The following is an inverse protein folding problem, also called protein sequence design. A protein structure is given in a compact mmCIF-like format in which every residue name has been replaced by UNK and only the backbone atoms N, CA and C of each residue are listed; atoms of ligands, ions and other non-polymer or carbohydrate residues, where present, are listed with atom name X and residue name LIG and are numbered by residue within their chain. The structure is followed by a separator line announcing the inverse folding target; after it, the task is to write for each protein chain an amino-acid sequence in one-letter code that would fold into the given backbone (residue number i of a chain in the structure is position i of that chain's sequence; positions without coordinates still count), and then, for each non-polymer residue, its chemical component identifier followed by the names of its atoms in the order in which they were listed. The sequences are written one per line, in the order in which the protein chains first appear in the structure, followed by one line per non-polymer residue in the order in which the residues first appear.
data_IF_008080830974
#
_entry.id   IF_008080830974
#
_cell.length_a   1.000
_cell.length_b   1.000
_cell.length_c   1.000
_cell.angle_alpha   90.00
_cell.angle_beta   90.00
_cell.angle_gamma   90.00
#
_symmetry.space_group_name_H-M   'P 1'
#
loop_
_entity.id
_entity.type
_entity.pdbx_description
1 polymer ?
#
# COMPACT_ATOMS: atom_id res chain seq x y z
N UNK A 1 -9.07 2.13 2.21
CA UNK A 1 -8.37 3.72 1.87
C UNK A 1 -7.43 4.16 3.27
N UNK A 2 -6.35 3.69 3.31
CA UNK A 2 -5.25 4.19 4.65
C UNK A 2 -4.57 5.12 4.20
N UNK A 3 -4.12 6.11 5.43
CA UNK A 3 -2.68 6.50 5.10
C UNK A 3 -1.54 5.42 5.28
N UNK A 4 -0.48 5.74 4.04
CA UNK A 4 0.66 4.34 4.45
C UNK A 4 1.14 4.88 5.76
N UNK A 5 1.35 5.69 6.93
CA UNK A 5 2.05 5.23 7.76
C UNK A 5 1.49 4.56 9.09
N UNK A 6 -0.11 4.18 8.35
CA UNK A 6 -1.09 3.04 9.41
C UNK A 6 -0.24 1.97 9.03
N UNK A 7 0.36 1.41 8.07
CA UNK A 7 0.78 0.66 7.58
C UNK A 7 2.33 0.11 7.76
N UNK A 8 2.70 0.40 8.60
CA UNK A 8 4.73 0.86 8.08
C UNK A 8 5.50 -0.64 7.97
N UNK A 9 5.00 -1.70 8.26
CA UNK A 9 5.74 -2.99 7.82
C UNK A 9 5.51 -3.16 6.31
N UNK A 10 4.38 -2.39 5.29
CA UNK A 10 4.37 -2.30 4.21
C UNK A 10 5.65 -1.56 3.47
N UNK A 11 6.18 -2.61 2.37
CA UNK A 11 7.02 -1.55 1.83
C UNK A 11 6.96 -1.78 -0.11
N UNK A 12 7.59 -0.92 -0.67
CA UNK A 12 7.34 -0.85 -2.41
C UNK A 12 8.07 -1.83 -2.98
N UNK A 13 7.23 -2.83 -3.26
CA UNK A 13 8.11 -3.64 -4.12
C UNK A 13 9.09 -3.54 -5.43
N UNK A 14 10.35 -3.38 -5.78
CA UNK A 14 10.96 -3.01 -6.90
C UNK A 14 10.71 -2.06 -7.83
N UNK A 15 11.80 -1.12 -8.97
CA UNK A 15 10.79 -0.60 -9.80
C UNK A 15 10.47 -1.23 -10.69
N UNK A 16 10.55 -2.53 -10.67
CA UNK A 16 10.01 -3.10 -12.53
C UNK A 16 8.81 -2.96 -12.40
N UNK A 17 8.74 -2.90 -11.46
CA UNK A 17 6.46 -3.44 -11.27
C UNK A 17 5.48 -2.28 -10.99
N UNK A 18 5.99 -1.17 -10.51
CA UNK A 18 5.32 0.13 -10.48
C UNK A 18 5.35 0.79 -11.69
N UNK A 19 4.10 1.87 -11.78
CA UNK A 19 4.11 2.67 -13.04
C UNK A 19 3.80 3.70 -11.90
N UNK A 20 5.46 4.33 -12.61
CA UNK A 20 6.12 5.98 -11.53
C UNK A 20 4.91 7.24 -12.66
N UNK A 21 4.24 7.73 -11.84
CA UNK A 21 3.79 9.53 -12.58
C UNK A 21 5.18 10.55 -12.17
N UNK A 22 4.45 11.79 -12.43
CA UNK A 22 5.40 12.92 -11.82
C UNK A 22 5.96 12.91 -10.48
N UNK A 23 4.52 12.57 -9.27
CA UNK A 23 4.92 12.74 -7.72
C UNK A 23 4.81 11.28 -7.27
N UNK A 24 5.22 10.31 -7.58
CA UNK A 24 5.63 9.33 -6.85
C UNK A 24 4.47 8.03 -7.73
N UNK A 25 4.21 6.66 -6.86
CA UNK A 25 3.66 5.50 -7.68
C UNK A 25 2.55 6.30 -8.22
N UNK A 26 1.95 5.57 -9.46
CA UNK A 26 0.63 6.25 -10.63
C UNK A 26 -0.62 5.12 -9.62
N UNK A 27 -0.07 4.25 -8.90
CA UNK A 27 -1.21 3.34 -8.48
C UNK A 27 -2.40 2.64 -9.95
N UNK A 28 -1.94 2.99 -11.37
CA UNK A 28 -2.39 2.20 -11.77
C UNK A 28 -2.08 0.31 -12.08
N UNK A 29 -1.00 0.33 -11.94
CA UNK A 29 0.02 -0.76 -12.34
C UNK A 29 -0.17 -2.09 -11.44
N UNK A 30 -1.13 -2.37 -10.37
CA UNK A 30 -2.02 -3.20 -9.62
C UNK A 30 -0.92 -2.72 -8.06
N UNK A 31 -0.52 -3.48 -7.25
CA UNK A 31 -0.83 -4.20 -6.40
C UNK A 31 1.14 -3.85 -6.50
N UNK A 32 1.57 -2.86 -5.71
CA UNK A 32 3.19 -2.23 -5.64
C UNK A 32 3.89 -2.68 -4.07
N UNK A 33 2.57 -2.68 -3.05
CA UNK A 33 3.05 -3.11 -1.39
C UNK A 33 2.88 -3.74 -0.94
N UNK A 34 4.27 -4.66 -0.30
CA UNK A 34 4.07 -6.08 0.27
C UNK A 34 4.47 -6.08 1.47
N UNK A 35 3.83 -7.15 1.83
CA UNK A 35 4.10 -7.90 3.44
C UNK A 35 5.25 -7.74 3.57
N UNK A 36 5.86 -8.07 4.63
CA UNK A 36 7.42 -8.89 5.14
C UNK A 36 7.73 -10.20 4.68
N UNK A 37 6.52 -10.99 4.44
CA UNK A 37 6.66 -11.95 3.40
C UNK A 37 6.63 -11.94 2.39
N UNK A 38 6.58 -10.55 1.46
CA UNK A 38 6.67 -10.33 0.05
C UNK A 38 5.47 -10.98 -0.93
N UNK A 39 4.06 -11.01 -0.08
CA UNK A 39 3.19 -11.31 -0.93
C UNK A 39 2.67 -9.70 -0.47
N UNK A 40 2.12 -9.52 -2.15
CA UNK A 40 1.37 -8.02 -2.76
C UNK A 40 0.19 -7.97 -2.24
N UNK A 41 -0.30 -6.93 -1.33
CA UNK A 41 -1.57 -6.63 -0.50
C UNK A 41 -1.98 -5.33 -0.52
N UNK A 42 -1.26 -4.26 -1.31
CA UNK A 42 -1.78 -3.20 -1.33
C UNK A 42 -1.33 -2.05 -2.46
N UNK A 43 -1.66 -1.39 -3.13
CA UNK A 43 -1.66 -0.03 -3.66
C UNK A 43 -1.33 1.14 -3.40
N UNK A 44 0.18 1.33 -3.32
CA UNK A 44 0.16 3.30 -2.88
C UNK A 44 0.26 3.63 -3.95
N UNK A 45 -0.62 4.70 -4.68
CA UNK A 45 -0.90 5.84 -4.92
C UNK A 45 -0.34 7.24 -4.58
N UNK A 46 0.24 8.06 -5.38
CA UNK A 46 0.38 9.36 -5.45
C UNK A 46 -0.11 10.43 -6.43
N UNK A 47 -0.23 11.58 -6.34
CA UNK A 47 -0.82 12.52 -7.45
C UNK A 47 0.18 13.81 -7.11
N UNK A 48 0.18 15.02 -7.75
CA UNK A 48 0.43 15.46 -7.91
C UNK A 48 -0.11 17.07 -6.76
N UNK A 49 -1.38 16.71 -6.44
CA UNK A 49 -2.30 17.80 -5.54
C UNK A 49 -2.92 17.11 -4.14
N UNK A 50 -2.57 15.39 -3.92
CA UNK A 50 -3.54 15.22 -2.78
C UNK A 50 -2.04 14.36 -1.97
N UNK A 51 -2.37 13.72 -0.33
CA UNK A 51 -1.39 12.95 -0.21
C UNK A 51 -1.22 12.04 -0.87
N UNK A 52 -0.38 10.97 -0.44
CA UNK A 52 0.20 9.49 -0.78
C UNK A 52 -1.79 8.33 -0.17
N UNK A 53 -2.07 7.94 -0.87
CA UNK A 53 -2.93 7.02 -0.73
C UNK A 53 -2.18 5.34 -0.72
N UNK A 54 -3.19 4.51 0.46
CA UNK A 54 -2.75 3.09 0.26
C UNK A 54 -3.79 2.90 0.45
N UNK A 55 -4.39 1.95 -0.89
CA UNK A 55 -5.23 1.14 -1.57
C UNK A 55 -5.25 -0.53 -1.16
N UNK A 56 -5.83 -0.60 0.36
CA UNK A 56 -5.50 -2.03 0.83
C UNK A 56 -6.23 -3.38 -0.34
N UNK A 57 -5.75 -4.17 -0.96
CA UNK A 57 -6.72 -5.34 -1.51
C UNK A 57 -7.84 -6.18 -0.63
N UNK A 58 -8.98 -6.05 -0.98
CA UNK A 58 -10.07 -6.40 -0.02
C UNK A 58 -10.35 -7.73 -0.26
N UNK A 59 -9.80 -8.45 -0.90
CA UNK A 59 -9.32 -10.17 -1.26
C UNK A 59 -7.95 -11.04 0.08
N UNK A 60 -7.45 -9.90 0.11
CA UNK A 60 -6.26 -9.91 0.56
C UNK A 60 -5.52 -9.61 2.20
N UNK A 61 -6.76 -8.34 2.42
CA UNK A 61 -6.57 -7.46 3.79
C UNK A 61 -7.85 -7.51 4.52
N UNK A 62 -8.48 -8.17 5.61
CA UNK A 62 -8.68 -7.73 6.33
C UNK A 62 -8.96 -7.09 7.89
N UNK A 63 -9.60 -6.29 8.31
CA UNK A 63 -9.59 -5.72 9.72
C UNK A 63 -9.82 -7.22 10.87
N UNK A 64 -9.16 -6.96 11.75
CA UNK A 64 -9.37 -8.21 12.94
C UNK A 64 -9.26 -6.94 14.01
N UNK A 65 -10.23 -7.21 15.17
CA UNK A 65 -9.79 -6.80 16.15
C UNK A 65 -8.42 -7.03 17.20
N UNK A 66 -8.28 -5.63 17.35
CA UNK A 66 -7.30 -5.39 17.99
C UNK A 66 -7.37 -6.69 19.65
N UNK A 67 -6.76 -7.46 19.96
CA UNK A 67 -6.26 -8.37 21.12
C UNK A 67 -6.26 -7.54 21.91
N UNK A 68 -7.26 -7.02 22.80
CA UNK A 68 -7.71 -6.17 23.75
C UNK A 68 -6.88 -7.00 25.75
N UNK A 69 -6.13 -7.62 25.53
CA UNK A 69 -5.78 -8.77 26.60
C UNK A 69 -4.19 -7.63 27.16
N UNK A 70 -4.15 -6.66 27.57
CA UNK A 70 -3.92 -6.19 29.05
C UNK A 70 -3.37 -7.30 29.75
#
# INVERSE_FOLDING_TARGET
MVHPKDAPDLHLTGPLSIHQGCCGPLGTGGRNMACPCGALVATLAADCMGPHELHLDPLRVYAYPADTTM
#
